data_IF_264409936379
#
_entry.id   IF_264409936379
#
_cell.length_a   1.000
_cell.length_b   1.000
_cell.length_c   1.000
_cell.angle_alpha   90.00
_cell.angle_beta   90.00
_cell.angle_gamma   90.00
#
_symmetry.space_group_name_H-M   'P 1'
#
loop_
_entity.id
_entity.type
_entity.pdbx_description
1 polymer ?
#
# COMPACT_ATOMS: atom_id res chain seq x y z
N UNK A 1 34.91 -15.07 64.49
CA UNK A 1 36.15 -14.52 63.97
C UNK A 1 36.74 -14.78 62.31
N UNK A 2 36.48 -13.78 61.22
CA UNK A 2 36.61 -13.96 60.42
C UNK A 2 35.53 -15.05 59.09
N UNK A 3 35.16 -14.42 57.43
CA UNK A 3 35.31 -13.23 57.09
C UNK A 3 34.21 -13.00 56.08
N UNK A 4 34.38 -12.05 55.56
CA UNK A 4 33.87 -12.05 54.25
C UNK A 4 32.86 -13.01 52.96
N UNK A 5 32.12 -12.82 52.11
CA UNK A 5 31.14 -11.56 51.54
C UNK A 5 30.13 -12.08 51.22
N UNK A 6 28.66 -11.38 50.30
CA UNK A 6 28.48 -10.26 49.01
C UNK A 6 27.43 -9.64 49.24
N UNK A 7 27.65 -8.48 48.27
CA UNK A 7 26.19 -8.27 47.82
C UNK A 7 25.23 -8.89 47.07
N UNK A 8 24.02 -8.87 47.12
CA UNK A 8 22.51 -8.75 46.01
C UNK A 8 21.84 -7.99 46.57
N UNK A 9 21.36 -6.87 45.36
CA UNK A 9 20.63 -6.40 45.50
C UNK A 9 19.79 -6.12 44.23
N UNK A 10 18.51 -6.84 44.64
CA UNK A 10 17.57 -7.12 43.64
C UNK A 10 16.42 -6.04 42.70
N UNK A 11 17.06 -6.39 41.44
CA UNK A 11 15.94 -5.88 40.74
C UNK A 11 14.69 -6.18 40.44
N UNK A 12 13.57 -5.73 40.62
CA UNK A 12 12.27 -5.96 40.25
C UNK A 12 12.30 -5.17 38.65
N UNK A 13 12.46 -6.31 37.61
CA UNK A 13 12.14 -6.10 35.83
C UNK A 13 10.40 -6.63 35.67
N UNK A 14 9.77 -5.05 35.87
CA UNK A 14 8.43 -5.51 35.32
C UNK A 14 8.67 -6.16 33.35
N UNK A 15 7.97 -7.06 33.23
CA UNK A 15 7.91 -7.26 32.31
C UNK A 15 6.55 -6.19 31.37
N UNK A 16 6.90 -5.87 30.43
CA UNK A 16 6.52 -5.05 29.34
C UNK A 16 6.42 -5.66 27.96
N UNK A 17 5.39 -6.07 26.96
CA UNK A 17 5.03 -6.72 26.32
C UNK A 17 5.62 -5.98 25.19
N UNK A 18 6.64 -6.74 24.20
CA UNK A 18 7.28 -5.74 22.99
C UNK A 18 6.43 -6.06 21.54
N UNK A 19 5.42 -4.69 21.61
CA UNK A 19 4.76 -4.36 20.59
C UNK A 19 5.89 -3.97 19.62
N UNK A 20 5.72 -5.13 19.07
CA UNK A 20 6.74 -4.76 17.75
C UNK A 20 6.22 -3.37 16.75
N UNK A 21 6.51 -2.30 16.87
CA UNK A 21 6.05 -1.05 16.55
C UNK A 21 6.55 -1.07 14.89
N UNK A 22 5.66 -1.29 14.11
CA UNK A 22 6.05 -1.03 12.43
C UNK A 22 6.24 0.69 12.17
N UNK A 23 7.19 1.08 11.28
CA UNK A 23 8.16 2.10 11.39
C UNK A 23 7.41 3.55 10.76
N UNK A 24 6.15 3.32 10.93
CA UNK A 24 5.67 5.55 11.10
C UNK A 24 6.03 5.65 12.40
N UNK A 25 6.68 6.18 12.86
CA UNK A 25 7.38 7.34 13.77
C UNK A 25 7.25 8.43 13.45
N UNK A 26 6.04 9.39 14.31
CA UNK A 26 5.32 10.17 14.19
C UNK A 26 6.31 11.20 13.91
N UNK A 27 7.28 11.25 14.48
CA UNK A 27 8.64 12.17 14.37
C UNK A 27 8.95 12.62 13.22
N UNK A 28 9.05 11.69 12.38
CA UNK A 28 9.27 12.13 11.07
C UNK A 28 8.26 13.32 10.58
N UNK A 29 7.25 13.63 10.57
CA UNK A 29 6.22 13.95 9.77
C UNK A 29 5.90 15.30 11.15
N UNK A 30 6.78 15.43 12.62
CA UNK A 30 6.93 16.27 13.79
C UNK A 30 7.90 17.33 13.13
N UNK A 31 8.87 17.11 12.49
CA UNK A 31 10.12 17.67 11.82
C UNK A 31 10.18 18.58 11.46
N UNK A 32 9.11 18.92 10.57
CA UNK A 32 8.93 19.92 9.12
C UNK A 32 7.84 20.39 8.70
N UNK A 33 6.89 20.47 10.23
CA UNK A 33 5.36 21.21 10.19
C UNK A 33 5.39 22.22 10.96
N UNK A 34 4.30 23.04 10.66
CA UNK A 34 4.20 24.13 12.08
C UNK A 34 3.55 23.37 13.04
N UNK A 35 3.00 24.32 14.33
CA UNK A 35 2.37 23.45 15.12
C UNK A 35 0.57 23.05 14.72
N UNK A 36 0.00 23.37 14.11
CA UNK A 36 -1.20 22.88 12.88
C UNK A 36 -1.20 21.62 13.00
N UNK A 37 0.05 21.06 12.37
CA UNK A 37 0.47 19.31 11.97
C UNK A 37 0.17 18.44 13.02
N UNK A 38 -0.06 18.70 13.97
CA UNK A 38 -0.02 17.99 15.34
C UNK A 38 -1.29 17.02 15.33
N UNK A 39 -2.53 18.04 15.16
CA UNK A 39 -4.27 17.62 15.06
C UNK A 39 -3.94 16.30 13.87
N UNK A 40 -3.50 16.47 13.11
CA UNK A 40 -3.32 15.53 11.63
C UNK A 40 -2.98 14.63 11.53
N UNK A 41 -1.43 14.15 12.26
CA UNK A 41 -0.63 13.35 12.28
C UNK A 41 -0.53 11.90 12.11
N UNK A 42 -1.49 12.04 13.22
CA UNK A 42 -1.87 10.61 13.31
C UNK A 42 -3.23 10.26 12.32
N UNK A 43 -3.72 10.84 11.90
CA UNK A 43 -4.93 10.10 10.57
C UNK A 43 -3.94 10.41 9.74
N UNK A 44 -3.52 11.17 9.43
CA UNK A 44 -2.19 11.28 8.39
C UNK A 44 -0.90 9.55 8.19
N UNK A 45 -1.01 9.40 9.25
CA UNK A 45 0.17 8.03 9.42
C UNK A 45 -1.06 6.38 9.37
N UNK A 46 -2.29 6.68 9.93
CA UNK A 46 -3.08 5.61 9.74
C UNK A 46 -3.67 5.78 8.32
N UNK A 47 -3.93 7.03 7.39
CA UNK A 47 -4.46 6.96 6.23
C UNK A 47 -3.22 6.36 5.16
N UNK A 48 -1.88 6.34 5.57
CA UNK A 48 -0.48 6.26 4.92
C UNK A 48 -0.61 4.71 4.79
N UNK A 49 -0.84 3.87 5.95
CA UNK A 49 -0.65 2.79 6.54
C UNK A 49 -1.87 2.34 5.60
N UNK A 50 -2.87 2.55 5.58
CA UNK A 50 -4.20 1.96 4.77
C UNK A 50 -3.40 1.54 3.34
N UNK A 51 -3.39 2.76 2.64
CA UNK A 51 -2.21 2.96 1.60
C UNK A 51 -1.14 1.54 1.36
N UNK A 52 -0.86 1.29 2.34
CA UNK A 52 0.41 0.43 1.80
C UNK A 52 -0.15 -1.29 2.45
N UNK A 53 -1.51 -0.97 2.92
CA UNK A 53 -1.86 -2.27 3.38
C UNK A 53 -3.23 -2.59 1.65
N UNK A 54 -3.76 -1.67 1.29
CA UNK A 54 -3.74 -2.06 -0.28
C UNK A 54 -2.94 -2.36 -1.08
N UNK A 55 -1.89 -1.53 -1.26
CA UNK A 55 -0.81 -1.84 -2.14
C UNK A 55 -0.31 -3.29 -1.69
N UNK A 56 -0.12 -3.96 -0.83
CA UNK A 56 0.10 -5.12 -0.65
C UNK A 56 -1.11 -5.84 -0.76
N UNK A 57 -2.35 -5.93 -1.06
CA UNK A 57 -3.42 -6.73 -1.68
C UNK A 57 -3.14 -6.45 -2.94
N UNK A 58 -3.46 -5.32 -3.44
CA UNK A 58 -3.38 -5.60 -5.04
C UNK A 58 -1.88 -6.31 -5.46
N UNK A 59 -1.03 -6.08 -4.99
CA UNK A 59 0.20 -6.95 -5.00
C UNK A 59 0.63 -8.67 -4.75
N UNK A 60 -0.55 -9.09 -4.39
CA UNK A 60 -0.23 -9.94 -3.00
C UNK A 60 -0.03 -11.29 -4.09
N UNK A 61 -0.02 -11.62 -5.50
CA UNK A 61 0.10 -12.14 -6.32
C UNK A 61 1.40 -12.09 -7.52
N UNK A 62 1.80 -10.83 -7.18
CA UNK A 62 3.09 -10.37 -8.40
C UNK A 62 3.82 -10.47 -7.65
N UNK A 63 5.35 -10.80 -8.67
CA UNK A 63 6.87 -11.11 -8.12
C UNK A 63 7.05 -10.03 -7.02
N UNK A 64 6.96 -8.43 -7.25
CA UNK A 64 7.01 -7.79 -5.87
C UNK A 64 5.84 -7.53 -5.37
N UNK A 65 5.76 -7.40 -3.99
CA UNK A 65 4.57 -7.52 -3.25
C UNK A 65 4.06 -6.56 -1.94
N UNK A 66 4.61 -5.50 -2.39
CA UNK A 66 4.45 -4.54 -1.50
C UNK A 66 5.25 -4.77 -0.38
N UNK A 67 6.68 -5.04 0.12
CA UNK A 67 7.30 -5.72 1.41
C UNK A 67 7.56 -4.70 2.15
N UNK A 68 7.41 -4.62 3.44
CA UNK A 68 7.33 -4.03 4.78
C UNK A 68 8.40 -2.84 4.76
N UNK A 69 9.69 -2.73 3.86
CA UNK A 69 10.45 -1.96 3.43
C UNK A 69 10.27 -0.72 2.72
N UNK A 70 8.92 -0.72 1.83
CA UNK A 70 8.06 0.01 1.07
C UNK A 70 7.21 1.16 2.06
N UNK A 71 6.89 0.66 3.34
CA UNK A 71 6.69 2.05 4.11
C UNK A 71 7.61 2.82 4.68
N UNK A 72 8.89 3.03 4.33
CA UNK A 72 9.51 3.95 4.56
C UNK A 72 9.69 4.80 3.60
N UNK A 73 8.79 5.53 3.13
CA UNK A 73 8.68 6.84 2.25
C UNK A 73 9.05 7.73 2.33
N UNK A 74 8.99 8.65 4.02
CA UNK A 74 9.85 9.28 4.39
C UNK A 74 11.06 9.21 4.68
N UNK A 75 11.78 8.21 4.52
CA UNK A 75 13.35 7.60 4.77
C UNK A 75 14.38 7.65 3.74
N UNK A 76 13.81 7.48 2.37
CA UNK A 76 14.55 7.79 1.12
C UNK A 76 15.53 6.64 0.74
N UNK A 77 15.49 5.74 1.42
CA UNK A 77 16.44 4.61 1.99
C UNK A 77 16.05 3.51 1.07
N UNK A 78 14.40 3.32 1.36
CA UNK A 78 14.10 1.35 0.91
C UNK A 78 14.04 1.79 -0.55
N UNK A 79 13.16 2.78 -1.20
CA UNK A 79 12.76 3.21 -2.49
C UNK A 79 13.55 4.43 -3.50
N UNK A 80 14.96 4.13 -3.46
CA UNK A 80 15.56 4.99 -4.25
C UNK A 80 15.04 4.83 -5.61
N UNK A 81 15.00 3.27 -6.18
CA UNK A 81 15.26 3.70 -7.23
C UNK A 81 13.50 3.64 -8.24
N UNK A 82 13.40 4.78 -8.95
CA UNK A 82 12.51 5.65 -9.29
C UNK A 82 11.31 4.21 -10.46
N UNK A 83 11.39 2.85 -10.21
CA UNK A 83 10.60 1.69 -10.86
C UNK A 83 8.84 2.51 -10.88
N UNK A 84 8.62 1.15 -11.60
CA UNK A 84 6.76 1.61 -11.51
C UNK A 84 6.07 1.03 -10.38
N UNK A 85 6.73 0.26 -9.68
CA UNK A 85 6.11 -0.24 -8.00
C UNK A 85 6.42 1.39 -7.52
N UNK A 86 7.53 1.63 -7.02
CA UNK A 86 7.41 3.67 -6.32
C UNK A 86 6.40 3.84 -6.93
N UNK A 87 6.27 4.56 -8.34
CA UNK A 87 4.97 5.33 -8.43
C UNK A 87 3.99 4.98 -7.94
N UNK A 88 3.23 3.51 -8.39
CA UNK A 88 2.11 3.40 -7.30
C UNK A 88 2.44 3.47 -6.04
N UNK A 89 3.41 3.27 -5.17
CA UNK A 89 3.46 3.42 -4.03
C UNK A 89 3.06 5.09 -3.68
N UNK A 90 3.92 5.54 -4.08
CA UNK A 90 3.60 6.91 -3.71
C UNK A 90 2.47 7.87 -3.85
N UNK A 91 1.62 6.96 -5.19
CA UNK A 91 -0.12 6.99 -5.50
C UNK A 91 -1.29 7.00 -4.54
N UNK A 92 -0.70 5.21 -3.80
CA UNK A 92 -1.79 5.36 -3.29
C UNK A 92 -1.63 5.20 -1.51
N UNK A 93 -0.27 5.83 -1.45
CA UNK A 93 -0.09 6.38 -0.29
C UNK A 93 -0.70 7.87 -0.45
N UNK A 94 -0.67 8.95 -1.28
CA UNK A 94 -1.39 9.95 -1.16
C UNK A 94 -2.54 10.48 -0.85
N UNK A 95 -2.95 8.66 -1.87
CA UNK A 95 -4.40 8.73 -2.25
C UNK A 95 -5.34 8.21 -0.58
N UNK A 96 -4.25 7.61 0.00
CA UNK A 96 -4.59 6.85 1.65
C UNK A 96 -4.97 7.52 3.08
N UNK A 97 -3.92 8.76 2.48
CA UNK A 97 -4.15 9.78 3.27
C UNK A 97 -5.30 11.10 3.12
N UNK A 98 -5.22 11.13 2.12
CA UNK A 98 -6.03 11.84 1.23
C UNK A 98 -7.86 11.30 1.69
N UNK A 99 -7.78 9.90 1.48
CA UNK A 99 -9.10 9.38 2.04
C UNK A 99 -9.63 9.11 3.46
N UNK A 100 -8.29 8.59 4.11
CA UNK A 100 -8.68 8.56 5.61
C UNK A 100 -9.08 10.20 6.37
N UNK A 101 -8.33 11.33 5.61
CA UNK A 101 -8.84 12.30 6.26
C UNK A 101 -10.17 13.27 5.87
N UNK A 102 -9.72 13.15 4.61
CA UNK A 102 -11.70 13.49 3.63
C UNK A 102 -12.93 12.60 5.10
N UNK A 103 -12.26 11.29 5.11
CA UNK A 103 -13.61 10.45 6.02
C UNK A 103 -13.97 10.96 6.94
N UNK A 104 -12.90 11.20 8.05
CA UNK A 104 -12.62 11.73 9.64
C UNK A 104 -13.36 12.74 9.55
N UNK A 105 -13.10 14.05 8.47
CA UNK A 105 -13.08 15.23 8.16
C UNK A 105 -15.30 14.84 8.49
N UNK A 106 -15.64 14.10 7.40
CA UNK A 106 -16.99 14.11 6.96
C UNK A 106 -17.76 13.07 7.87
N UNK A 107 -16.81 12.69 8.98
CA UNK A 107 -17.75 11.56 10.17
C UNK A 107 -17.34 12.91 11.53
N UNK A 108 -16.89 14.15 11.62
CA UNK A 108 -17.12 15.00 12.36
C UNK A 108 -15.80 14.83 13.63
N UNK A 109 -14.41 14.34 13.18
CA UNK A 109 -13.57 13.72 14.19
C UNK A 109 -12.53 14.93 14.29
N UNK A 110 -12.87 16.32 13.42
CA UNK A 110 -11.97 17.49 13.30
C UNK A 110 -12.75 18.65 13.18
N UNK A 111 -12.87 19.31 14.58
CA UNK A 111 -13.49 20.66 14.76
C UNK A 111 -13.39 21.53 13.19
N UNK A 112 -12.45 21.69 12.85
CA UNK A 112 -11.65 22.96 11.89
C UNK A 112 -12.35 22.47 10.53
N UNK A 113 -13.22 21.52 9.79
CA UNK A 113 -13.78 20.93 8.54
C UNK A 113 -15.19 20.33 9.19
N UNK A 114 -15.81 20.16 7.93
CA UNK A 114 -16.96 19.46 7.87
C UNK A 114 -17.41 18.58 6.34
N UNK A 115 -18.82 18.59 6.23
CA UNK A 115 -19.17 18.34 4.96
C UNK A 115 -18.84 19.46 3.69
N UNK A 116 -18.82 18.66 2.24
CA UNK A 116 -19.00 20.10 1.18
C UNK A 116 -20.77 20.09 1.37
N UNK A 117 -21.09 21.33 1.87
CA UNK A 117 -22.23 22.19 1.52
C UNK A 117 -22.73 22.99 0.56
N UNK A 118 -21.66 23.16 0.06
CA UNK A 118 -22.00 24.46 -0.78
C UNK A 118 -23.09 23.86 -1.99
N UNK A 119 -23.28 22.24 -2.28
CA UNK A 119 -24.48 22.25 -3.13
C UNK A 119 -25.53 21.94 -2.49
N UNK A 120 -25.40 21.82 -1.52
CA UNK A 120 -27.02 21.44 -0.49
C UNK A 120 -28.00 22.24 -1.10
N UNK A 121 -29.44 21.61 -0.61
CA UNK A 121 -30.91 22.29 -0.94
C UNK A 121 -31.10 22.34 -2.72
N UNK A 122 -29.68 22.32 -3.35
CA UNK A 122 -29.98 22.66 -4.72
C UNK A 122 -30.87 21.33 -5.73
N UNK A 123 -31.40 21.87 -6.55
CA UNK A 123 -32.36 20.22 -7.47
C UNK A 123 -30.82 19.63 -8.42
N UNK A 124 -30.64 18.32 -7.70
CA UNK A 124 -29.75 17.99 -8.85
C UNK A 124 -30.36 17.57 -10.18
N UNK A 125 -31.55 17.12 -10.17
CA UNK A 125 -32.08 16.86 -11.46
C UNK A 125 -33.12 16.00 -11.25
N UNK A 126 -34.34 15.79 -12.32
CA UNK A 126 -35.39 14.78 -11.60
C UNK A 126 -35.81 14.51 -10.85
N UNK A 127 -36.63 14.56 -10.05
CA UNK A 127 -36.94 13.97 -8.31
C UNK A 127 -35.59 13.55 -7.70
N UNK A 128 -34.61 14.42 -7.81
CA UNK A 128 -33.83 14.01 -6.66
C UNK A 128 -32.78 15.53 -6.38
N UNK A 129 -32.50 16.00 -4.99
CA UNK A 129 -32.08 17.10 -4.41
C UNK A 129 -30.93 16.81 -3.76
N UNK A 130 -29.69 17.95 -3.76
CA UNK A 130 -28.66 18.07 -3.36
C UNK A 130 -28.99 17.90 -1.72
N UNK A 131 -28.26 17.14 -0.65
CA UNK A 131 -28.31 17.30 0.49
C UNK A 131 -27.82 15.74 1.50
N UNK A 132 -27.68 16.37 2.96
CA UNK A 132 -27.13 15.54 3.82
C UNK A 132 -25.27 15.59 3.34
N UNK A 133 -24.40 14.76 4.23
CA UNK A 133 -23.20 15.07 4.32
C UNK A 133 -22.23 14.66 2.64
N UNK A 134 -22.05 15.66 2.07
CA UNK A 134 -21.23 15.38 0.65
C UNK A 134 -19.23 15.42 1.62
N UNK A 135 -18.76 14.15 1.05
CA UNK A 135 -17.00 14.08 1.32
C UNK A 135 -16.35 14.92 1.20
N UNK A 136 -16.40 15.57 2.17
CA UNK A 136 -15.21 16.85 1.83
C UNK A 136 -13.78 16.63 1.50
N UNK A 137 -13.84 16.36 -0.46
CA UNK A 137 -12.49 16.05 -0.98
C UNK A 137 -11.11 16.94 -0.50
N UNK A 138 -11.78 18.26 -1.14
CA UNK A 138 -10.58 19.56 -1.43
C UNK A 138 -10.16 19.54 0.37
N UNK A 139 -10.21 19.07 1.43
CA UNK A 139 -10.05 19.21 2.58
C UNK A 139 -9.18 17.87 2.97
N UNK A 140 -9.44 16.97 2.60
CA UNK A 140 -8.42 15.87 2.70
C UNK A 140 -7.08 15.93 1.01
N UNK A 141 -7.28 16.44 0.10
CA UNK A 141 -6.46 17.10 -0.65
C UNK A 141 -5.26 17.52 0.08
N UNK A 142 -5.65 19.02 0.41
CA UNK A 142 -4.43 19.96 1.19
C UNK A 142 -4.14 19.22 2.19
N UNK A 143 -4.89 18.55 2.95
CA UNK A 143 -3.87 17.80 3.91
C UNK A 143 -2.53 17.12 3.30
N UNK A 144 -3.57 15.76 2.84
CA UNK A 144 -2.52 14.83 2.00
C UNK A 144 -1.23 15.71 1.11
N UNK A 145 -1.81 16.93 0.51
CA UNK A 145 -0.30 17.27 -0.18
C UNK A 145 0.34 18.14 0.74
N UNK A 146 0.10 18.99 1.79
CA UNK A 146 0.76 19.37 2.89
C UNK A 146 1.91 18.44 4.15
N UNK A 147 1.34 17.09 3.83
CA UNK A 147 1.98 15.95 4.43
C UNK A 147 3.05 15.28 3.26
N UNK A 148 2.31 15.06 2.67
CA UNK A 148 3.01 13.97 1.61
C UNK A 148 4.02 14.30 0.54
N UNK A 149 3.90 15.71 -0.45
CA UNK A 149 4.80 16.79 -0.58
C UNK A 149 5.57 17.32 -0.30
N UNK A 150 5.50 17.43 0.94
CA UNK A 150 6.17 17.72 2.61
C UNK A 150 7.30 16.99 2.53
N UNK A 151 7.12 15.16 2.37
CA UNK A 151 8.46 14.56 2.27
C UNK A 151 9.36 14.63 0.80
N UNK A 152 9.22 15.35 0.05
CA UNK A 152 10.16 14.80 -1.02
C UNK A 152 10.97 16.46 -1.22
N UNK A 153 11.26 16.29 -0.65
CA UNK A 153 12.36 17.89 -0.29
C UNK A 153 13.71 18.22 -1.46
N UNK A 154 13.68 17.09 -2.49
CA UNK A 154 14.05 17.24 -3.75
C UNK A 154 13.58 18.03 -4.99
N UNK A 155 15.19 18.57 -5.72
CA UNK A 155 14.33 19.43 -6.73
C UNK A 155 15.33 18.36 -8.30
N UNK A 156 15.39 17.46 -7.89
CA UNK A 156 16.18 16.11 -8.72
C UNK A 156 14.64 15.94 -9.54
N UNK A 157 14.98 15.05 -10.95
CA UNK A 157 13.80 14.36 -11.39
C UNK A 157 13.36 13.28 -10.55
N UNK A 158 13.28 12.76 -9.54
CA UNK A 158 12.91 11.47 -9.04
C UNK A 158 11.90 12.53 -8.05
N UNK A 159 12.17 13.69 -7.43
CA UNK A 159 11.39 14.54 -6.21
C UNK A 159 10.36 14.95 -7.47
N UNK A 160 10.49 15.20 -8.54
CA UNK A 160 9.06 16.08 -9.28
C UNK A 160 8.44 14.70 -10.22
N UNK A 161 9.27 13.65 -10.17
CA UNK A 161 7.76 12.30 -10.60
C UNK A 161 7.71 11.72 -9.43
N UNK A 162 7.84 11.82 -7.75
CA UNK A 162 7.02 11.55 -6.45
C UNK A 162 6.05 12.69 -6.57
N UNK A 163 6.28 13.72 -6.46
CA UNK A 163 5.05 14.77 -6.66
C UNK A 163 4.01 14.60 -8.30
N UNK A 164 4.22 14.50 -8.87
CA UNK A 164 3.52 13.76 -9.50
C UNK A 164 2.50 12.59 -9.85
N UNK A 165 3.07 11.37 -8.95
CA UNK A 165 2.78 10.36 -8.88
C UNK A 165 1.53 10.64 -7.24
N UNK A 166 2.53 11.08 -6.43
CA UNK A 166 1.57 11.39 -5.48
C UNK A 166 0.07 12.44 -5.47
N UNK A 167 -0.31 13.53 -6.37
CA UNK A 167 -0.71 14.60 -6.81
C UNK A 167 -1.87 13.18 -8.00
N UNK A 168 -1.82 12.01 -8.85
CA UNK A 168 -2.28 11.29 -9.38
C UNK A 168 -2.87 10.44 -8.37
N UNK A 169 -2.43 9.93 -7.35
CA UNK A 169 -2.77 9.51 -5.91
C UNK A 169 -4.33 10.01 -5.79
N UNK A 170 -4.43 11.43 -5.55
CA UNK A 170 -5.26 12.38 -5.07
C UNK A 170 -6.58 12.56 -6.26
N UNK A 171 -5.95 13.07 -7.30
CA UNK A 171 -7.20 12.83 -7.93
C UNK A 171 -7.83 11.78 -8.81
N UNK A 172 -7.29 10.46 -8.04
CA UNK A 172 -7.87 8.46 -8.24
C UNK A 172 -8.76 8.82 -6.88
N UNK A 173 -8.62 9.41 -6.03
CA UNK A 173 -9.28 9.60 -5.01
C UNK A 173 -10.75 10.75 -5.53
N UNK A 174 -10.49 11.78 -5.92
CA UNK A 174 -11.57 12.77 -6.79
C UNK A 174 -12.56 12.29 -7.65
N UNK A 175 -11.86 11.26 -8.51
CA UNK A 175 -12.38 10.68 -10.18
C UNK A 175 -13.23 9.60 -9.36
N UNK A 176 -12.89 8.47 -8.57
CA UNK A 176 -13.60 7.57 -8.28
C UNK A 176 -15.05 7.89 -7.11
N UNK A 177 -14.85 9.38 -7.00
CA UNK A 177 -16.03 9.67 -6.42
C UNK A 177 -17.77 9.47 -6.58
N UNK A 178 -18.65 8.79 -6.05
CA UNK A 178 -19.69 8.16 -6.72
C UNK A 178 -21.09 8.78 -6.17
N UNK A 179 -21.82 9.50 -6.46
CA UNK A 179 -23.08 10.04 -6.19
C UNK A 179 -24.22 8.78 -5.59
N UNK A 180 -23.92 9.05 -3.87
CA UNK A 180 -25.60 8.23 -3.32
C UNK A 180 -26.64 9.09 -3.00
N UNK A 181 -27.38 8.05 -2.59
CA UNK A 181 -28.70 8.15 -2.48
C UNK A 181 -29.27 8.13 -1.44
N UNK A 182 -30.73 8.10 -0.27
CA UNK A 182 -31.47 7.82 -0.03
C UNK A 182 -32.72 8.46 -0.33
N UNK A 183 -32.92 7.28 -0.77
CA UNK A 183 -34.94 7.43 -1.00
C UNK A 183 -35.87 7.52 0.19
N UNK A 184 -37.06 8.78 -0.18
CA UNK A 184 -37.85 8.59 1.12
C UNK A 184 -38.85 9.61 0.64
N UNK A 185 -39.87 8.67 -0.85
CA UNK A 185 -40.59 8.81 -0.98
C UNK A 185 -42.04 7.63 -0.33
N UNK A 186 -43.38 7.98 -0.99
CA UNK A 186 -43.96 7.43 -0.12
C UNK A 186 -44.08 6.40 0.14
N UNK A 187 -44.40 5.56 1.22
CA UNK A 187 -43.95 4.12 1.44
C UNK A 187 -42.33 3.49 1.43
N UNK A 188 -41.14 4.65 1.58
CA UNK A 188 -39.75 4.41 1.28
C UNK A 188 -39.58 4.82 -0.21
N UNK A 189 -40.03 4.80 -1.52
CA UNK A 189 -39.78 4.84 -2.75
C UNK A 189 -39.06 5.75 -3.82
N UNK A 190 -38.45 5.76 -4.12
CA UNK A 190 -37.13 6.52 -5.13
C UNK A 190 -38.08 7.66 -6.02
N UNK A 191 -39.33 8.02 -5.82
CA UNK A 191 -39.90 8.98 -6.27
C UNK A 191 -39.32 10.51 -6.18
N UNK A 192 -39.11 10.58 -4.85
CA UNK A 192 -38.11 11.73 -3.98
C UNK A 192 -36.85 11.01 -3.27
N UNK A 193 -35.61 11.37 -3.95
CA UNK A 193 -34.53 10.98 -3.00
C UNK A 193 -33.77 12.17 -3.06
N UNK A 194 -32.90 11.92 -1.99
CA UNK A 194 -31.73 13.15 -1.39
C UNK A 194 -30.41 12.77 -1.57
N UNK A 195 -29.57 13.08 -2.29
CA UNK A 195 -28.18 12.57 -2.81
C UNK A 195 -26.92 13.50 -2.32
N UNK A 196 -25.67 13.16 -1.83
CA UNK A 196 -24.62 12.88 -1.99
C UNK A 196 -23.44 12.54 -2.59
N UNK A 197 -22.66 13.75 -2.27
CA UNK A 197 -21.13 12.89 -3.44
C UNK A 197 -20.70 12.07 -1.86
N UNK A 198 -20.25 10.75 -2.20
CA UNK A 198 -19.43 10.24 -1.66
C UNK A 198 -18.23 9.40 -1.71
N UNK A 199 -17.27 9.17 -1.24
CA UNK A 199 -15.73 8.65 -1.63
C UNK A 199 -16.41 7.06 -2.29
N UNK A 200 -15.47 6.81 -2.86
CA UNK A 200 -15.71 4.69 -3.37
C UNK A 200 -14.84 4.27 -1.87
N UNK A 201 -15.07 3.23 -2.40
CA UNK A 201 -14.80 2.05 -1.47
C UNK A 201 -12.99 2.37 -1.57
N UNK A 202 -12.02 2.42 -0.44
CA UNK A 202 -10.55 2.41 -0.69
C UNK A 202 -10.22 1.25 -1.83
N UNK A 203 -10.81 -0.09 -1.84
CA UNK A 203 -10.46 -1.21 -2.75
C UNK A 203 -10.85 -0.61 -3.72
N UNK A 204 -11.79 0.53 -4.36
CA UNK A 204 -11.83 0.88 -5.83
C UNK A 204 -11.02 1.56 -6.46
N UNK A 205 -10.26 2.55 -5.04
CA UNK A 205 -9.37 3.41 -5.75
C UNK A 205 -7.79 2.53 -5.78
N UNK A 206 -7.58 1.41 -4.83
CA UNK A 206 -6.62 0.76 -5.34
C UNK A 206 -6.71 -0.43 -6.45
N UNK A 207 -8.45 -0.49 -7.14
CA UNK A 207 -7.93 -0.90 -8.59
C UNK A 207 -8.07 -0.01 -9.37
N UNK A 208 -8.33 0.86 -9.24
CA UNK A 208 -8.16 1.97 -9.86
C UNK A 208 -6.53 2.16 -10.37
N UNK A 209 -6.25 2.48 -9.47
CA UNK A 209 -4.52 2.89 -9.27
C UNK A 209 -3.85 1.74 -10.00
N UNK A 210 -4.23 0.32 -9.84
CA UNK A 210 -3.35 -0.81 -10.10
C UNK A 210 -3.38 -0.97 -11.89
N UNK A 211 -4.83 -0.39 -12.40
CA UNK A 211 -4.56 -0.14 -13.99
C UNK A 211 -3.82 1.13 -14.36
N UNK A 212 -3.67 2.12 -13.77
CA UNK A 212 -2.96 3.02 -14.08
C UNK A 212 -1.26 2.72 -14.13
N UNK A 213 -0.89 2.37 -12.71
CA UNK A 213 0.18 1.40 -12.63
C UNK A 213 0.50 0.28 -13.46
N UNK A 214 -0.23 -0.43 -14.45
CA UNK A 214 -0.34 -1.08 -15.20
C UNK A 214 -0.21 -0.43 -16.45
N UNK A 215 -0.25 0.07 -16.84
CA UNK A 215 -0.29 1.22 -18.03
C UNK A 215 0.63 2.81 -17.80
N UNK A 216 1.32 2.68 -17.09
CA UNK A 216 2.37 3.82 -16.43
C UNK A 216 3.06 3.98 -17.48
N UNK A 217 4.07 5.12 -17.96
CA UNK A 217 4.74 6.16 -18.69
C UNK A 217 5.79 5.85 -18.18
N UNK A 218 6.90 5.44 -18.47
CA UNK A 218 8.23 5.55 -18.65
C UNK A 218 9.05 7.11 -19.30
N UNK A 219 9.46 8.23 -18.82
CA UNK A 219 10.14 9.23 -18.68
C UNK A 219 11.70 8.77 -19.11
N UNK A 220 11.78 8.84 -20.59
CA UNK A 220 13.33 8.89 -21.08
C UNK A 220 14.14 10.74 -20.52
N UNK A 221 14.83 10.38 -19.84
CA UNK A 221 15.49 11.77 -19.27
C UNK A 221 16.89 11.30 -20.24
N UNK A 222 17.50 13.08 -20.74
CA UNK A 222 18.71 12.51 -21.02
C UNK A 222 19.75 12.65 -19.85
N UNK A 223 20.43 11.61 -19.23
CA UNK A 223 21.48 11.48 -18.61
C UNK A 223 22.69 12.70 -18.62
N UNK A 224 22.77 13.71 -19.44
CA UNK A 224 23.73 14.55 -19.48
C UNK A 224 23.00 15.96 -18.78
N UNK A 225 21.86 15.49 -19.18
CA UNK A 225 20.82 17.25 -18.57
C UNK A 225 20.70 16.74 -17.27
N UNK A 226 20.12 15.61 -16.59
CA UNK A 226 20.27 15.11 -15.05
C UNK A 226 21.27 14.94 -14.79
N UNK A 227 22.67 15.30 -14.76
CA UNK A 227 24.10 15.43 -14.02
C UNK A 227 23.53 16.79 -14.03
N UNK A 228 23.42 17.77 -14.79
CA UNK A 228 23.42 19.24 -14.98
C UNK A 228 22.12 19.80 -14.83
N UNK A 229 21.94 19.54 -12.78
CA UNK A 229 21.03 19.66 -12.12
C UNK A 229 20.81 21.20 -11.85
N UNK A 230 21.94 22.29 -11.83
CA UNK A 230 22.00 23.41 -11.28
C UNK A 230 21.51 24.46 -12.01
N UNK A 231 21.18 24.80 -13.62
CA UNK A 231 20.66 25.90 -14.29
C UNK A 231 19.21 25.23 -14.44
N UNK A 232 18.72 26.68 -14.09
CA UNK A 232 17.65 27.37 -14.29
C UNK A 232 16.79 26.99 -15.84
N UNK A 233 17.10 26.95 -16.48
CA UNK A 233 16.65 26.31 -17.80
C UNK A 233 16.61 25.08 -17.83
N UNK A 234 17.30 24.61 -17.36
CA UNK A 234 17.19 23.00 -17.30
C UNK A 234 16.07 22.49 -16.64
N UNK A 235 15.56 23.43 -15.45
CA UNK A 235 14.57 22.83 -14.72
C UNK A 235 13.68 23.06 -14.98
N UNK A 236 13.45 24.52 -15.67
CA UNK A 236 12.22 24.29 -17.07
C UNK A 236 11.90 23.68 -18.31
N UNK A 237 12.57 22.82 -18.57
CA UNK A 237 13.06 22.28 -19.73
C UNK A 237 12.28 21.08 -19.24
N UNK A 238 12.33 20.27 -17.95
CA UNK A 238 12.13 18.72 -17.56
C UNK A 238 10.98 18.94 -16.58
N UNK A 239 10.62 20.09 -15.95
CA UNK A 239 9.04 20.52 -15.49
C UNK A 239 8.04 20.45 -16.77
N UNK A 240 8.42 21.09 -17.67
CA UNK A 240 7.76 21.00 -19.28
C UNK A 240 7.50 19.70 -19.61
N UNK A 241 7.95 18.19 -19.47
CA UNK A 241 8.05 17.08 -19.64
C UNK A 241 7.22 16.48 -18.48
N UNK A 242 7.31 16.58 -17.68
CA UNK A 242 6.10 16.18 -16.53
C UNK A 242 4.77 16.94 -16.97
N UNK A 243 5.24 18.11 -17.29
CA UNK A 243 3.60 18.82 -17.07
C UNK A 243 2.94 18.70 -19.04
N UNK A 244 3.36 17.91 -19.46
CA UNK A 244 3.00 17.02 -20.59
C UNK A 244 2.30 15.89 -20.73
N UNK A 245 2.33 15.32 -19.83
CA UNK A 245 1.53 13.69 -19.15
C UNK A 245 0.43 14.55 -18.30
N UNK A 246 -0.45 13.64 -18.56
CA UNK A 246 -1.64 13.90 -18.07
C UNK A 246 -1.57 13.65 -16.11
N UNK A 247 -2.56 13.94 -15.62
CA UNK A 247 -1.94 14.29 -13.84
C UNK A 247 -2.51 13.35 -13.53
N UNK A 248 -3.33 12.01 -14.22
CA UNK A 248 -4.14 11.35 -13.57
C UNK A 248 -3.56 9.68 -14.32
N UNK A 249 -2.21 10.22 -14.59
CA UNK A 249 -1.03 8.87 -15.32
C UNK A 249 0.29 8.79 -14.36
N UNK A 250 0.58 7.77 -14.16
CA UNK A 250 1.86 7.17 -13.57
C UNK A 250 2.67 7.18 -14.45
N UNK A 251 3.92 7.59 -13.70
CA UNK A 251 5.47 8.46 -14.18
C UNK A 251 6.07 7.03 -13.51
N UNK A 252 7.17 6.83 -14.50
CA UNK A 252 8.46 5.82 -13.76
C UNK A 252 10.15 6.34 -14.39
N UNK A 253 10.68 6.56 -14.00
CA UNK A 253 12.46 6.97 -14.87
C UNK A 253 13.83 5.44 -14.36
N UNK A 254 13.32 4.60 -14.12
CA UNK A 254 14.28 3.32 -13.62
C UNK A 254 13.27 1.90 -14.49
N UNK A 255 13.67 1.35 -14.87
CA UNK A 255 13.08 -0.46 -15.16
C UNK A 255 13.01 -1.07 -14.44
N UNK A 256 12.33 -2.11 -13.45
CA UNK A 256 11.87 -2.52 -12.49
C UNK A 256 12.80 -3.93 -12.98
N UNK A 257 14.05 -4.16 -11.24
CA UNK A 257 14.56 -5.42 -11.24
C UNK A 257 14.07 -6.71 -10.93
N UNK A 258 14.81 -7.44 -11.43
CA UNK A 258 14.23 -8.94 -11.14
C UNK A 258 13.93 -9.43 -9.80
N UNK A 259 12.68 -8.89 -9.68
CA UNK A 259 12.34 -9.27 -8.88
C UNK A 259 11.78 -11.36 -8.38
N UNK A 260 12.19 -11.86 -9.24
CA UNK A 260 12.59 -13.36 -8.50
C UNK A 260 13.84 -13.07 -7.59
N UNK A 261 15.00 -12.64 -7.64
CA UNK A 261 16.20 -12.58 -7.42
C UNK A 261 16.32 -11.83 -6.04
N UNK A 262 16.76 -12.25 -4.94
CA UNK A 262 16.85 -12.03 -3.73
C UNK A 262 18.45 -10.86 -3.75
N UNK A 263 17.77 -9.89 -3.66
CA UNK A 263 18.93 -9.12 -3.28
C UNK A 263 18.56 -7.70 -2.59
N UNK A 264 19.64 -8.27 -1.41
CA UNK A 264 19.87 -7.15 -0.12
C UNK A 264 20.06 -5.99 -0.27
N UNK A 265 20.67 -5.56 -1.02
CA UNK A 265 20.94 -3.88 -1.55
C UNK A 265 19.92 -3.49 -1.72
N UNK A 266 18.80 -3.79 -2.72
CA UNK A 266 17.35 -3.43 -2.98
C UNK A 266 16.43 -3.40 -2.08
N UNK A 267 16.79 -4.06 -0.73
CA UNK A 267 15.45 -5.09 -0.04
C UNK A 267 14.76 -5.86 -0.68
N UNK A 268 15.39 -6.58 -1.59
CA UNK A 268 13.84 -7.48 -2.57
C UNK A 268 14.43 -8.64 -1.67
N UNK A 269 13.53 -9.59 -1.39
CA UNK A 269 13.69 -10.74 -0.74
C UNK A 269 13.57 -11.95 -2.01
N UNK A 270 13.06 -11.59 -2.90
CA UNK A 270 12.94 -12.77 -4.04
C UNK A 270 11.31 -13.28 -3.71
N UNK A 271 11.13 -14.46 -4.79
CA UNK A 271 9.67 -15.05 -4.80
C UNK A 271 9.62 -16.74 -3.92
N UNK A 272 11.33 -17.13 -3.52
CA UNK A 272 11.20 -17.97 -2.68
C UNK A 272 10.67 -17.83 -1.29
N UNK A 273 9.97 -19.08 -0.66
CA UNK A 273 9.10 -19.03 0.37
C UNK A 273 7.97 -18.66 0.22
N UNK A 274 7.19 -17.73 -0.97
CA UNK A 274 5.84 -17.21 -1.03
C UNK A 274 4.64 -18.67 -1.28
N UNK A 275 3.66 -17.84 -0.45
CA UNK A 275 2.27 -19.03 -1.12
C UNK A 275 2.34 -18.78 -2.22
N UNK A 276 1.25 -19.22 -3.22
CA UNK A 276 0.84 -19.46 -4.73
C UNK A 276 -0.50 -19.98 -4.61
N UNK A 277 -1.39 -19.42 -5.58
CA UNK A 277 -2.57 -20.03 -6.03
C UNK A 277 -2.40 -21.41 -7.32
N UNK A 278 -3.04 -22.43 -7.20
CA UNK A 278 -2.88 -23.37 -8.32
C UNK A 278 -4.38 -23.89 -8.49
N UNK A 279 -5.26 -24.53 -7.47
CA UNK A 279 -6.14 -24.83 -7.61
C UNK A 279 -7.09 -24.29 -6.17
N UNK A 280 -8.72 -24.15 -6.90
CA UNK A 280 -9.57 -23.64 -5.93
C UNK A 280 -11.04 -23.26 -6.88
N UNK A 281 -12.24 -23.45 -6.89
CA UNK A 281 -13.43 -23.26 -7.47
C UNK A 281 -13.56 -21.67 -7.65
N UNK A 282 -13.13 -20.81 -6.96
CA UNK A 282 -13.90 -19.67 -7.82
C UNK A 282 -12.65 -18.40 -7.81
N UNK A 283 -11.08 -19.05 -8.46
CA UNK A 283 -10.16 -18.32 -8.52
C UNK A 283 -10.27 -18.24 -9.96
N UNK A 284 -9.80 -16.57 -10.38
CA UNK A 284 -9.67 -16.33 -11.79
C UNK A 284 -8.27 -16.86 -12.57
N UNK A 285 -8.40 -16.54 -14.04
CA UNK A 285 -6.73 -17.00 -14.90
C UNK A 285 -5.99 -16.80 -14.17
N UNK A 286 -5.82 -15.13 -13.49
CA UNK A 286 -5.01 -14.64 -13.14
C UNK A 286 -3.98 -15.20 -11.94
N UNK A 287 -5.17 -15.43 -10.87
CA UNK A 287 -5.05 -15.95 -9.73
C UNK A 287 -4.36 -17.61 -9.92
N UNK A 288 -5.13 -18.49 -10.66
CA UNK A 288 -4.23 -19.70 -10.89
C UNK A 288 -2.99 -20.11 -11.57
N UNK A 289 -2.48 -18.80 -12.33
CA UNK A 289 -1.58 -18.86 -13.22
C UNK A 289 0.05 -18.18 -12.09
N UNK A 290 -0.56 -18.02 -10.68
CA UNK A 290 0.35 -17.06 -9.75
C UNK A 290 1.43 -18.33 -9.48
N UNK A 291 1.51 -19.61 -9.49
CA UNK A 291 2.24 -20.62 -8.97
C UNK A 291 3.78 -20.85 -10.35
N UNK A 292 2.91 -20.53 -11.70
CA UNK A 292 3.84 -20.20 -12.96
C UNK A 292 4.57 -19.15 -12.71
N UNK A 293 4.05 -17.79 -12.33
CA UNK A 293 4.32 -16.24 -12.30
C UNK A 293 5.60 -16.47 -11.25
N UNK A 294 5.04 -16.80 -10.03
CA UNK A 294 5.99 -16.65 -8.89
C UNK A 294 7.40 -18.01 -8.80
N UNK A 295 6.76 -19.11 -9.51
CA UNK A 295 7.64 -20.68 -8.77
C UNK A 295 8.15 -20.71 -10.03
N UNK A 296 7.96 -21.05 -11.34
CA UNK A 296 8.09 -22.01 -12.58
C UNK A 296 9.12 -20.70 -13.15
N UNK A 297 8.51 -19.53 -13.28
CA UNK A 297 9.07 -18.59 -14.72
C UNK A 297 10.43 -17.99 -13.62
N UNK A 298 10.31 -18.49 -12.30
CA UNK A 298 11.71 -17.70 -11.53
C UNK A 298 12.35 -19.21 -11.12
N UNK A 299 12.22 -19.95 -12.26
CA UNK A 299 13.18 -21.11 -11.90
C UNK A 299 12.88 -22.10 -10.21
N UNK A 300 12.30 -21.55 -9.77
CA UNK A 300 11.72 -22.35 -8.66
C UNK A 300 10.73 -23.77 -9.05
N UNK A 301 10.52 -24.30 -7.92
CA UNK A 301 9.68 -25.62 -7.97
C UNK A 301 7.98 -25.21 -6.83
N UNK A 302 6.96 -25.50 -7.60
CA UNK A 302 5.94 -25.48 -6.66
C UNK A 302 5.75 -26.78 -5.65
N UNK A 303 5.75 -26.66 -3.92
CA UNK A 303 5.61 -27.39 -3.15
C UNK A 303 4.32 -27.44 -2.49
N UNK A 304 4.09 -28.42 -2.30
CA UNK A 304 2.27 -28.44 -1.48
C UNK A 304 2.55 -28.49 0.23
N UNK A 305 1.44 -27.69 0.88
CA UNK A 305 1.44 -28.03 2.35
C UNK A 305 0.56 -27.95 2.43
N UNK A 306 0.23 -28.92 3.40
CA UNK A 306 -0.73 -29.15 4.42
C UNK A 306 -1.06 -28.87 5.78
N UNK A 307 -2.07 -28.16 5.48
CA UNK A 307 -1.94 -26.29 6.57
C UNK A 307 -3.22 -26.54 7.33
N UNK A 308 -2.99 -26.82 8.87
CA UNK A 308 -4.36 -26.98 9.86
C UNK A 308 -4.66 -25.44 9.96
N UNK A 309 -5.81 -25.15 9.36
CA UNK A 309 -6.46 -23.91 9.89
C UNK A 309 -7.82 -24.09 10.30
N UNK A 310 -7.66 -23.11 11.58
CA UNK A 310 -8.90 -23.26 12.40
C UNK A 310 -10.07 -22.17 12.11
N UNK A 311 -11.09 -22.29 11.69
CA UNK A 311 -12.08 -21.26 11.37
C UNK A 311 -13.37 -21.28 12.19
N UNK A 312 -14.15 -20.16 12.49
CA UNK A 312 -15.76 -20.02 13.08
C UNK A 312 -16.38 -21.18 12.05
N UNK A 313 -16.91 -21.98 12.40
CA UNK A 313 -18.07 -23.35 11.66
C UNK A 313 -19.35 -23.09 12.70
N UNK A 314 -20.49 -24.15 12.12
CA UNK A 314 -21.75 -24.12 12.35
C UNK A 314 -22.16 -23.19 13.29
N UNK A 315 -21.94 -21.65 12.74
CA UNK A 315 -22.47 -20.76 13.58
C UNK A 315 -24.17 -20.72 13.94
N UNK A 316 -24.78 -20.44 14.64
CA UNK A 316 -26.06 -20.17 15.86
C UNK A 316 -26.51 -19.01 16.06
N UNK A 317 -27.28 -18.08 15.25
CA UNK A 317 -27.73 -16.73 15.60
C UNK A 317 -28.86 -17.44 16.96
N UNK A 318 -28.71 -16.87 18.24
CA UNK A 318 -29.71 -16.50 19.04
C UNK A 318 -30.37 -15.57 19.40
N UNK A 319 -31.67 -15.54 19.20
CA UNK A 319 -32.58 -13.98 19.83
C UNK A 319 -32.21 -13.97 20.84
N UNK A 320 -31.97 -12.53 21.06
CA UNK A 320 -31.15 -11.81 22.23
C UNK A 320 -29.94 -11.33 20.87
N UNK A 321 -29.69 -11.39 20.37
CA UNK A 321 -28.69 -10.99 19.25
C UNK A 321 -27.26 -10.82 19.54
N UNK A 322 -26.92 -12.54 19.80
CA UNK A 322 -25.81 -13.49 19.95
C UNK A 322 -25.24 -13.94 18.98
N UNK A 323 -24.16 -14.45 18.68
CA UNK A 323 -23.97 -15.42 17.68
C UNK A 323 -22.99 -15.77 18.18
N UNK A 324 -23.45 -17.63 18.25
CA UNK A 324 -22.58 -18.67 18.58
C UNK A 324 -21.97 -19.37 17.59
N UNK A 325 -20.41 -19.77 17.46
CA UNK A 325 -19.45 -20.50 16.60
C UNK A 325 -18.74 -21.75 17.58
N UNK A 326 -18.93 -22.81 16.78
CA UNK A 326 -17.77 -23.63 17.27
C UNK A 326 -16.33 -23.25 16.20
N UNK A 327 -15.82 -23.68 16.73
CA UNK A 327 -13.92 -23.78 16.18
C UNK A 327 -13.62 -25.02 15.49
N UNK A 328 -13.79 -24.87 13.61
CA UNK A 328 -13.10 -26.33 13.54
C UNK A 328 -12.04 -25.87 12.72
N UNK A 329 -11.55 -27.32 12.70
CA UNK A 329 -10.26 -27.42 11.97
C UNK A 329 -10.46 -27.96 10.98
N UNK A 330 -9.46 -27.24 9.97
CA UNK A 330 -9.45 -28.00 8.69
C UNK A 330 -8.38 -28.29 7.94
N UNK A 331 -7.97 -29.20 7.42
CA UNK A 331 -6.59 -29.37 6.62
C UNK A 331 -6.91 -28.48 5.06
N UNK A 332 -6.07 -27.48 4.85
CA UNK A 332 -5.72 -27.10 3.42
C UNK A 332 -4.72 -27.62 3.19
N UNK A 333 -4.48 -27.60 1.71
CA UNK A 333 -3.54 -27.62 0.81
C UNK A 333 -3.12 -26.25 0.53
N UNK A 334 -2.20 -26.02 0.63
CA UNK A 334 -1.29 -24.81 0.34
C UNK A 334 -0.24 -24.74 -0.83
N UNK A 335 -0.02 -23.84 -1.60
CA UNK A 335 1.23 -24.69 -2.39
C UNK A 335 2.27 -23.23 -2.55
N UNK A 336 3.53 -23.45 -2.23
CA UNK A 336 4.73 -22.73 -1.78
C UNK A 336 5.77 -22.50 -2.82
N UNK A 337 6.67 -21.64 -3.41
CA UNK A 337 7.93 -21.38 -3.68
C UNK A 337 9.16 -21.99 -3.31
N UNK A 338 9.59 -23.22 -3.53
CA UNK A 338 10.98 -23.73 -3.11
C UNK A 338 11.96 -23.95 -4.39
N UNK A 339 13.60 -23.80 -3.19
CA UNK A 339 14.30 -24.20 -4.89
C UNK A 339 13.78 -25.72 -5.23
N UNK A 340 14.73 -25.92 -6.40
CA UNK A 340 14.89 -27.17 -6.78
C UNK A 340 16.15 -27.39 -6.18
N UNK A 341 16.33 -28.25 -5.11
CA UNK A 341 17.33 -29.52 -5.09
C UNK A 341 18.33 -29.62 -6.12
N UNK A 342 19.48 -28.61 -5.47
CA UNK A 342 20.26 -29.54 -6.68
C UNK A 342 21.49 -30.49 -5.99
N UNK A 343 21.50 -31.49 -7.04
CA UNK A 343 22.23 -32.79 -6.52
C UNK A 343 23.42 -32.70 -6.45
N UNK A 344 23.57 -32.63 -5.09
CA UNK A 344 24.81 -32.98 -4.25
C UNK A 344 25.61 -33.98 -4.67
N UNK A 345 25.06 -35.05 -4.62
CA UNK A 345 25.85 -36.17 -5.04
C UNK A 345 26.56 -36.33 -6.49
N UNK A 346 26.94 -34.87 -7.27
CA UNK A 346 27.92 -35.38 -8.15
C UNK A 346 28.22 -34.66 -8.10
N UNK A 347 29.42 -34.01 -7.04
CA UNK A 347 30.20 -33.61 -6.76
C UNK A 347 31.33 -34.61 -6.02
N UNK A 348 30.60 -35.04 -5.10
CA UNK A 348 31.52 -36.13 -3.95
C UNK A 348 31.88 -36.95 -5.03
N UNK A 349 31.49 -37.91 -5.91
CA UNK A 349 31.90 -38.92 -7.02
C UNK A 349 33.39 -38.76 -7.70
N UNK A 350 33.28 -37.21 -7.82
CA UNK A 350 33.73 -36.87 -8.93
C UNK A 350 35.67 -35.92 -7.81
N UNK A 351 35.53 -36.11 -6.65
CA UNK A 351 36.35 -36.21 -5.85
C UNK A 351 37.03 -37.66 -5.12
N UNK A 352 36.03 -38.49 -4.79
CA UNK A 352 36.60 -39.89 -5.01
C UNK A 352 37.70 -40.78 -5.82
N UNK A 353 37.10 -40.26 -6.75
CA UNK A 353 37.87 -40.54 -8.44
C UNK A 353 38.67 -39.99 -8.55
N UNK A 354 39.56 -39.04 -8.39
CA UNK A 354 40.74 -38.67 -8.25
C UNK A 354 41.80 -38.95 -7.34
N UNK A 355 41.28 -39.74 -6.03
CA UNK A 355 42.22 -39.65 -5.31
C UNK A 355 42.77 -41.66 -5.77
N UNK A 356 42.78 -41.75 -7.00
CA UNK A 356 43.31 -42.71 -7.14
C UNK A 356 43.79 -43.84 -8.43
N UNK A 357 44.86 -42.59 -9.20
CA UNK A 357 45.82 -42.80 -10.09
C UNK A 357 47.41 -42.04 -9.88
N UNK A 358 48.19 -43.05 -9.46
CA UNK A 358 49.36 -42.76 -9.29
C UNK A 358 49.62 -41.80 -8.25
#
# INVERSE_FOLDING_TARGET
MKSATLFVLATLLIFCPFFTASAWSVNNFLMTGPKAYLTYSASVAVGAQSGIEECKHQFALERWNCPESTLQLATHNGLRSASRETSFVHAISSAGVMYTLTRNCSMGDFDNCGCDDSRNGRIGGRGWVWGGCSDNAEFGERISKLFVDGLETGQDARALMNLHNNEAGRLAVKETMKRTCKCHGISGSCSIQTCWLQLAEFRDIGNHLKIKHDQALKLEMDKRKMRSGNSADNRGAIAGVFSSVAGSELIFLEDSPDYCLKNTSLGLQGTEGRECLQSGKNLSQWERRSCRRLCTDCGLRVEEKKTEIISSCNCKFHWCCTVRCEQCKQVVIKHFCTRKERDFNMLNTKRKNRGHKR
#
